data_IF_299147443015
#
_entry.id   IF_299147443015
#
_cell.length_a   1.000
_cell.length_b   1.000
_cell.length_c   1.000
_cell.angle_alpha   90.00
_cell.angle_beta   90.00
_cell.angle_gamma   90.00
#
_symmetry.space_group_name_H-M   'P 1'
#
loop_
_entity.id
_entity.type
_entity.pdbx_description
1 polymer ?
#
# COMPACT_ATOMS: atom_id res chain seq x y z
N UNK A 1 41.80 -62.16 18.50
CA UNK A 1 42.00 -60.23 18.35
C UNK A 1 41.25 -60.01 18.82
N UNK A 2 41.35 -58.80 19.52
CA UNK A 2 40.84 -58.03 19.98
C UNK A 2 39.67 -57.03 19.83
N UNK A 3 38.67 -56.43 20.66
CA UNK A 3 37.58 -55.66 20.02
C UNK A 3 37.34 -54.31 20.33
N UNK A 4 37.08 -53.32 19.49
CA UNK A 4 36.98 -51.96 20.11
C UNK A 4 35.96 -51.65 19.68
N UNK A 5 34.71 -51.15 20.51
CA UNK A 5 33.93 -50.56 20.58
C UNK A 5 33.91 -48.39 20.23
N UNK A 6 32.44 -48.49 19.55
CA UNK A 6 32.31 -46.96 19.91
C UNK A 6 32.04 -46.39 21.35
N UNK A 7 33.39 -45.12 21.53
CA UNK A 7 33.30 -44.33 23.08
C UNK A 7 32.38 -43.94 22.91
N UNK A 8 31.06 -44.25 24.01
CA UNK A 8 30.16 -43.80 25.13
C UNK A 8 31.12 -42.22 25.35
N UNK A 9 30.53 -41.31 24.54
CA UNK A 9 31.47 -39.57 25.00
C UNK A 9 30.43 -39.28 26.07
N UNK A 10 30.96 -38.73 27.16
CA UNK A 10 30.42 -38.64 28.39
C UNK A 10 30.18 -37.29 28.21
N UNK A 11 28.73 -36.71 28.25
CA UNK A 11 28.19 -35.18 28.57
C UNK A 11 28.94 -35.03 29.56
N UNK A 12 29.82 -33.78 29.14
CA UNK A 12 30.69 -32.75 30.21
C UNK A 12 29.28 -32.16 30.56
N UNK A 13 29.33 -32.35 32.25
CA UNK A 13 28.36 -31.20 32.70
C UNK A 13 29.23 -30.17 32.56
N UNK A 14 28.41 -28.77 31.97
CA UNK A 14 28.65 -27.60 31.97
C UNK A 14 28.37 -27.19 33.15
N UNK A 15 29.44 -26.43 34.03
CA UNK A 15 28.99 -26.13 35.40
C UNK A 15 27.97 -25.30 35.51
N UNK A 16 27.15 -25.76 36.74
CA UNK A 16 26.22 -25.40 37.16
C UNK A 16 26.48 -23.54 37.06
N UNK A 17 25.53 -23.22 36.06
CA UNK A 17 25.64 -21.42 35.69
C UNK A 17 24.19 -21.26 37.08
N UNK A 18 24.66 -20.23 38.09
CA UNK A 18 24.00 -19.50 38.54
C UNK A 18 22.88 -19.14 38.28
N UNK A 19 21.79 -19.12 38.61
CA UNK A 19 20.41 -18.46 38.34
C UNK A 19 20.23 -16.84 37.57
N UNK A 20 20.92 -16.68 36.35
CA UNK A 20 20.79 -15.46 35.93
C UNK A 20 19.65 -14.49 36.64
N UNK A 21 19.88 -13.79 37.46
CA UNK A 21 18.78 -12.46 37.78
C UNK A 21 18.32 -12.06 36.41
N UNK A 22 17.31 -12.13 35.97
CA UNK A 22 16.77 -12.08 34.95
C UNK A 22 15.75 -10.89 35.10
N UNK A 23 15.67 -9.55 34.41
CA UNK A 23 14.95 -9.04 34.21
C UNK A 23 14.47 -8.86 33.19
N UNK A 24 13.25 -8.74 32.61
CA UNK A 24 12.44 -8.54 31.39
C UNK A 24 11.71 -7.45 31.40
N UNK A 25 11.68 -6.51 29.61
CA UNK A 25 11.04 -5.43 29.13
C UNK A 25 9.71 -6.38 28.33
N UNK A 26 8.91 -6.11 28.06
CA UNK A 26 8.03 -6.39 27.22
C UNK A 26 6.81 -5.11 26.95
N UNK A 27 6.35 -5.26 25.16
CA UNK A 27 5.68 -4.15 24.88
C UNK A 27 4.31 -5.15 24.93
N UNK A 28 2.93 -4.04 24.96
CA UNK A 28 2.05 -5.29 24.66
C UNK A 28 1.07 -3.59 23.65
N UNK A 29 0.73 -4.08 22.75
CA UNK A 29 -0.31 -3.17 22.19
C UNK A 29 -1.58 -3.27 22.07
N UNK A 30 -2.61 -2.46 22.58
CA UNK A 30 -3.71 -2.48 21.94
C UNK A 30 -4.17 -3.02 21.09
N UNK A 31 -3.88 -2.58 19.65
CA UNK A 31 -3.95 -2.68 18.58
C UNK A 31 -2.84 -3.27 17.72
N UNK A 32 -2.80 -4.24 16.53
CA UNK A 32 -1.72 -4.50 15.96
C UNK A 32 -1.75 -3.26 14.71
N UNK A 33 -2.78 -2.46 14.71
CA UNK A 33 -2.37 -1.47 13.55
C UNK A 33 -2.94 0.08 14.51
N UNK A 34 -2.08 0.68 13.43
CA UNK A 34 -2.57 2.07 13.51
C UNK A 34 -3.07 2.55 12.65
N UNK A 35 -4.50 3.46 11.80
CA UNK A 35 -5.37 3.77 11.24
C UNK A 35 -5.28 5.49 10.92
N UNK A 36 -4.67 5.53 9.82
CA UNK A 36 -4.64 6.92 8.94
C UNK A 36 -5.93 7.09 8.43
N UNK A 37 -6.79 8.37 8.61
CA UNK A 37 -7.98 8.40 7.58
C UNK A 37 -7.66 9.83 6.85
N UNK A 38 -7.70 9.62 5.46
CA UNK A 38 -7.61 10.70 4.39
C UNK A 38 -6.64 10.59 3.97
N UNK A 39 -6.16 11.66 2.75
CA UNK A 39 -5.14 11.59 2.01
C UNK A 39 -3.80 12.49 2.82
N UNK A 40 -2.80 11.68 2.60
CA UNK A 40 -1.52 12.81 3.21
C UNK A 40 -1.56 14.23 3.37
N UNK A 41 -2.63 15.01 3.38
CA UNK A 41 -2.34 16.52 2.97
C UNK A 41 -3.23 17.07 4.07
N UNK A 42 -4.34 16.59 4.03
CA UNK A 42 -5.68 16.37 4.62
C UNK A 42 -6.22 15.60 5.34
N UNK A 43 -5.58 14.73 5.90
CA UNK A 43 -5.69 13.52 6.91
C UNK A 43 -5.49 13.94 8.06
N UNK A 44 -6.19 12.81 9.19
CA UNK A 44 -6.05 12.68 10.46
C UNK A 44 -5.37 11.97 10.57
N UNK A 45 -4.44 12.47 12.09
CA UNK A 45 -3.18 11.71 12.70
C UNK A 45 -4.12 9.93 13.01
N UNK A 46 -3.25 9.04 13.39
CA UNK A 46 -3.32 7.55 14.18
C UNK A 46 -3.01 7.85 15.28
N UNK A 47 -3.68 7.01 16.34
CA UNK A 47 -3.04 6.70 17.72
C UNK A 47 -3.02 5.24 17.68
N UNK A 48 -1.62 4.91 18.57
CA UNK A 48 -1.42 3.82 19.01
C UNK A 48 -1.13 3.74 20.30
N UNK A 49 -1.86 3.30 21.17
CA UNK A 49 -1.84 2.69 22.53
C UNK A 49 -1.54 1.08 23.18
N UNK A 50 -0.94 1.31 23.95
CA UNK A 50 -0.37 0.01 24.44
C UNK A 50 0.31 0.36 26.00
N UNK A 51 0.93 -1.10 26.66
CA UNK A 51 1.75 -1.34 28.13
C UNK A 51 3.01 -1.78 27.92
N UNK A 52 4.02 -1.45 28.47
CA UNK A 52 4.83 -1.18 28.87
C UNK A 52 5.18 -2.41 30.01
N UNK A 53 5.62 -3.65 29.84
CA UNK A 53 5.44 -4.64 30.92
C UNK A 53 7.18 -4.69 31.26
N UNK A 54 7.74 -4.44 32.74
CA UNK A 54 9.16 -4.50 33.53
C UNK A 54 9.09 -5.34 34.29
N UNK A 55 9.32 -6.59 34.45
CA UNK A 55 9.33 -7.73 35.22
C UNK A 55 11.05 -7.47 35.97
N UNK A 56 11.23 -7.28 37.60
CA UNK A 56 12.01 -7.59 37.96
C UNK A 56 11.81 -8.63 39.03
N UNK A 57 12.98 -9.50 38.89
CA UNK A 57 12.94 -10.76 39.69
C UNK A 57 13.46 -10.70 41.28
N UNK A 58 14.27 -8.87 41.24
CA UNK A 58 14.96 -8.64 42.79
C UNK A 58 14.62 -7.15 42.17
N UNK A 59 14.85 -6.19 43.69
CA UNK A 59 14.52 -4.83 43.78
C UNK A 59 15.87 -4.49 42.82
N UNK A 60 15.43 -3.85 41.79
CA UNK A 60 16.84 -2.51 40.73
C UNK A 60 16.71 -1.39 40.96
N UNK A 61 17.33 -0.58 40.89
CA UNK A 61 17.45 0.79 40.75
C UNK A 61 17.59 1.16 38.98
N UNK A 62 15.95 1.71 38.76
CA UNK A 62 16.61 2.23 37.33
C UNK A 62 16.83 3.36 37.02
N UNK A 63 18.17 3.72 36.05
CA UNK A 63 18.49 5.13 35.55
C UNK A 63 17.11 5.75 34.93
N UNK A 64 16.93 5.18 33.41
CA UNK A 64 16.17 5.52 33.06
C UNK A 64 15.27 4.36 32.08
N UNK A 65 13.96 4.42 31.64
CA UNK A 65 12.92 3.72 31.03
C UNK A 65 12.47 4.68 29.71
N UNK A 66 12.88 4.43 28.56
CA UNK A 66 12.41 5.37 27.39
C UNK A 66 11.86 4.56 26.65
N UNK A 67 11.18 5.54 25.95
CA UNK A 67 10.51 4.45 24.56
C UNK A 67 10.74 4.94 23.49
N UNK A 68 10.60 5.14 22.10
CA UNK A 68 10.67 5.76 20.93
C UNK A 68 9.90 4.75 19.67
N UNK A 69 9.13 5.32 19.30
CA UNK A 69 8.65 5.14 18.10
C UNK A 69 9.54 5.38 16.63
N UNK A 70 9.70 4.90 15.87
CA UNK A 70 10.69 4.97 14.80
C UNK A 70 9.84 4.42 13.22
N UNK A 71 10.22 4.90 11.97
CA UNK A 71 9.75 4.69 10.94
C UNK A 71 11.25 4.42 10.69
N UNK A 72 10.88 2.74 10.21
CA UNK A 72 12.33 1.81 9.38
C UNK A 72 11.86 1.84 7.57
N UNK A 73 12.51 2.67 7.04
CA UNK A 73 12.56 2.27 5.46
C UNK A 73 13.56 1.85 5.23
N UNK A 74 13.74 0.31 4.42
CA UNK A 74 14.96 -0.09 4.21
C UNK A 74 14.44 -0.16 2.46
N UNK A 75 15.62 -0.02 1.95
CA UNK A 75 15.85 0.00 0.20
C UNK A 75 16.67 -1.41 0.11
N UNK A 76 16.27 -2.14 -1.01
CA UNK A 76 16.33 -3.52 -1.45
C UNK A 76 17.54 -3.29 -2.39
N UNK A 77 17.58 -1.79 -3.27
CA UNK A 77 18.90 -1.35 -4.01
C UNK A 77 19.52 -0.71 -3.62
N UNK A 78 19.86 -0.45 -2.72
CA UNK A 78 21.15 1.07 -1.90
C UNK A 78 22.17 1.23 -3.12
N UNK A 79 22.28 2.41 -2.46
CA UNK A 79 23.37 3.25 -3.56
C UNK A 79 24.53 2.56 -3.35
N UNK A 80 25.31 1.89 -2.45
CA UNK A 80 25.72 1.39 -2.01
C UNK A 80 25.77 0.20 -1.89
N UNK A 81 25.72 -1.31 -1.99
CA UNK A 81 25.97 -2.38 -1.26
C UNK A 81 26.89 -2.49 -0.15
N UNK A 82 26.26 -3.24 1.32
CA UNK A 82 26.82 -3.15 2.37
C UNK A 82 27.34 -2.12 2.95
N UNK A 83 26.67 -0.91 2.53
CA UNK A 83 26.31 0.37 3.44
C UNK A 83 25.10 0.80 4.33
N UNK A 84 25.44 0.46 5.61
CA UNK A 84 23.73 0.46 6.60
C UNK A 84 23.17 1.70 6.21
N UNK A 85 23.92 2.89 5.90
CA UNK A 85 23.31 4.40 6.10
C UNK A 85 22.85 4.32 4.40
N UNK A 86 23.19 3.75 3.32
CA UNK A 86 22.14 4.01 2.23
C UNK A 86 21.08 2.52 2.01
N UNK A 87 21.37 1.66 3.17
CA UNK A 87 20.65 0.57 3.05
C UNK A 87 19.27 0.72 3.80
N UNK A 88 18.94 2.07 4.62
CA UNK A 88 18.31 1.93 5.41
C UNK A 88 18.07 3.34 6.22
N UNK A 89 16.93 4.19 6.16
CA UNK A 89 16.56 5.11 7.05
C UNK A 89 15.81 4.39 8.41
N UNK A 90 16.28 5.58 9.21
CA UNK A 90 15.27 5.11 10.77
C UNK A 90 15.21 6.69 11.05
N UNK A 91 13.99 7.10 11.55
CA UNK A 91 13.11 7.94 11.24
C UNK A 91 12.77 7.68 12.72
N UNK A 92 13.10 8.37 14.18
CA UNK A 92 12.26 8.63 15.38
C UNK A 92 10.90 9.33 15.26
N UNK A 93 10.48 8.93 15.32
CA UNK A 93 8.77 9.84 15.43
C UNK A 93 8.21 10.44 16.57
N UNK A 94 8.14 9.74 17.58
CA UNK A 94 7.70 10.04 18.96
C UNK A 94 9.25 9.26 19.77
N UNK A 95 9.21 9.97 21.03
CA UNK A 95 9.79 9.62 22.19
C UNK A 95 9.42 10.00 23.71
N UNK A 96 9.38 8.99 24.55
CA UNK A 96 8.69 8.84 25.61
C UNK A 96 9.68 8.55 26.82
N UNK A 97 9.72 9.03 27.80
CA UNK A 97 10.27 8.55 29.07
C UNK A 97 9.37 8.56 30.23
N UNK A 98 9.24 6.80 30.57
CA UNK A 98 8.45 6.29 31.70
C UNK A 98 8.82 6.04 32.88
N UNK A 99 10.40 6.83 32.89
CA UNK A 99 11.27 6.82 34.06
C UNK A 99 12.08 7.74 32.99
N UNK A 100 12.50 9.23 33.92
CA UNK A 100 13.41 9.78 33.93
C UNK A 100 14.68 10.53 35.09
N UNK A 101 14.27 9.86 36.17
CA UNK A 101 15.23 9.71 37.22
C UNK A 101 15.30 8.45 37.71
N UNK A 102 16.63 8.61 38.15
CA UNK A 102 17.09 6.99 39.27
C UNK A 102 16.02 6.79 40.39
N UNK A 103 15.15 5.60 39.87
CA UNK A 103 14.13 5.03 40.34
C UNK A 103 14.35 3.43 41.21
N UNK A 104 14.18 3.59 42.64
CA UNK A 104 13.67 2.17 42.99
C UNK A 104 13.15 1.08 42.43
N UNK A 105 13.17 0.06 41.76
CA UNK A 105 11.95 -0.99 41.74
C UNK A 105 11.84 -1.81 42.52
N UNK A 106 10.59 -1.95 43.22
CA UNK A 106 10.96 -3.26 43.87
C UNK A 106 10.20 -4.89 43.25
N UNK A 107 11.01 -5.53 43.82
CA UNK A 107 10.39 -6.91 43.05
C UNK A 107 9.06 -7.33 42.15
N UNK A 108 9.11 -7.53 41.21
CA UNK A 108 7.66 -7.77 40.80
C UNK A 108 7.48 -7.66 39.13
N UNK A 109 6.22 -7.30 38.88
CA UNK A 109 5.98 -7.14 37.56
C UNK A 109 5.41 -4.66 37.85
N UNK A 110 5.64 -4.41 36.58
CA UNK A 110 5.40 -3.15 36.82
C UNK A 110 5.05 -2.64 35.53
N UNK A 111 4.02 -1.57 35.40
CA UNK A 111 3.29 -1.61 33.97
C UNK A 111 3.14 0.32 33.83
N UNK A 112 3.47 0.37 32.96
CA UNK A 112 3.74 1.82 32.32
C UNK A 112 2.59 1.79 31.25
N UNK A 113 1.55 2.72 31.28
CA UNK A 113 0.74 2.97 29.73
C UNK A 113 1.31 3.99 29.10
N UNK A 114 1.25 3.93 27.91
CA UNK A 114 1.98 4.68 26.60
C UNK A 114 0.88 4.68 25.57
N UNK A 115 1.08 6.10 24.84
CA UNK A 115 0.30 6.07 23.61
C UNK A 115 0.55 7.10 22.64
N UNK A 116 0.80 6.71 21.19
CA UNK A 116 1.44 7.80 20.30
C UNK A 116 1.00 8.45 19.32
N UNK A 117 1.24 9.13 18.70
CA UNK A 117 0.46 10.10 17.96
C UNK A 117 1.75 9.84 16.89
N UNK A 118 0.77 9.11 15.65
CA UNK A 118 1.49 8.85 14.22
C UNK A 118 0.86 9.61 13.36
N UNK A 119 1.56 11.05 13.04
CA UNK A 119 0.99 11.99 12.00
C UNK A 119 1.08 11.26 10.27
N UNK A 120 -0.13 12.06 10.37
CA UNK A 120 -0.90 11.90 9.19
C UNK A 120 -0.32 12.13 7.81
N UNK A 121 1.17 12.88 7.44
CA UNK A 121 2.40 12.96 6.36
C UNK A 121 3.24 11.68 6.54
N UNK A 122 3.53 10.71 7.33
CA UNK A 122 3.93 9.32 7.32
C UNK A 122 4.00 8.56 6.43
N UNK A 123 4.60 7.72 5.81
CA UNK A 123 4.54 6.43 5.12
C UNK A 123 3.78 5.27 5.54
N UNK A 124 2.24 4.83 4.91
CA UNK A 124 1.90 3.30 5.46
C UNK A 124 2.66 2.29 5.43
N UNK A 125 2.34 1.18 6.06
CA UNK A 125 3.17 0.12 6.43
C UNK A 125 3.70 -0.48 4.79
N UNK A 126 4.62 -0.96 4.24
CA UNK A 126 4.28 -1.31 2.91
C UNK A 126 5.45 -2.42 2.39
N UNK A 127 5.44 -3.35 1.48
CA UNK A 127 6.46 -3.94 0.90
C UNK A 127 6.64 -4.16 -0.54
N UNK A 128 7.28 -3.03 -1.04
CA UNK A 128 7.64 -2.67 -2.14
C UNK A 128 8.94 -3.57 -3.26
N UNK A 129 8.82 -3.47 -4.11
CA UNK A 129 9.92 -4.19 -4.71
C UNK A 129 11.60 -3.33 -5.03
N UNK A 130 11.10 -2.16 -4.60
CA UNK A 130 11.92 -1.21 -4.39
C UNK A 130 12.33 -1.00 -2.97
N UNK A 131 11.89 -1.24 -1.77
CA UNK A 131 12.08 -0.54 -0.54
C UNK A 131 10.49 -1.39 0.37
N UNK A 132 11.12 -1.65 1.92
CA UNK A 132 10.31 -1.95 3.01
C UNK A 132 9.55 -0.95 4.08
N UNK A 133 8.87 -0.74 4.14
CA UNK A 133 8.29 0.96 5.52
C UNK A 133 7.83 -0.47 5.98
N UNK A 134 8.20 -0.06 7.53
CA UNK A 134 8.02 -0.78 9.05
C UNK A 134 7.93 0.26 10.03
N UNK A 135 6.78 0.51 10.90
CA UNK A 135 7.04 0.50 12.40
C UNK A 135 7.31 -0.17 13.59
N UNK A 136 8.52 0.47 14.39
CA UNK A 136 9.07 -0.29 15.33
C UNK A 136 8.38 0.74 16.67
N UNK A 137 8.14 0.17 17.67
CA UNK A 137 8.45 0.57 19.07
C UNK A 137 9.47 0.08 19.98
N UNK A 138 10.18 0.97 20.00
CA UNK A 138 11.54 0.09 20.49
C UNK A 138 11.67 0.67 22.02
N UNK A 139 11.82 -0.11 23.59
CA UNK A 139 11.61 0.50 24.71
C UNK A 139 13.23 0.06 25.04
N UNK A 140 13.93 1.01 26.23
CA UNK A 140 15.14 0.20 26.44
C UNK A 140 15.24 1.05 28.13
N UNK A 141 15.31 0.28 28.94
CA UNK A 141 15.40 0.82 30.55
C UNK A 141 17.03 -0.22 30.44
N UNK A 142 17.95 1.54 31.39
CA UNK A 142 18.78 1.62 32.17
C UNK A 142 18.80 1.47 33.32
N UNK A 143 19.69 0.66 34.34
CA UNK A 143 19.73 0.14 34.98
C UNK A 143 20.96 0.08 35.61
N UNK A 144 21.50 0.10 36.96
CA UNK A 144 22.33 1.08 37.15
C UNK A 144 22.92 -1.20 37.70
N UNK A 145 24.46 -1.32 37.51
CA UNK A 145 25.22 -2.34 37.63
C UNK A 145 24.55 -3.48 36.48
N UNK A 146 23.78 -2.94 35.75
CA UNK A 146 23.27 -4.30 34.51
C UNK A 146 23.40 -3.79 33.17
N UNK A 147 23.31 -4.89 32.61
CA UNK A 147 23.49 -4.31 31.38
C UNK A 147 21.69 -4.02 30.56
N UNK A 148 21.95 -2.89 29.58
CA UNK A 148 20.12 -2.32 29.00
C UNK A 148 19.59 -3.32 28.87
N UNK A 149 18.49 -3.46 29.19
CA UNK A 149 17.43 -4.17 28.72
C UNK A 149 16.05 -3.44 27.30
N UNK A 150 16.11 -3.87 26.68
CA UNK A 150 15.62 -3.76 25.50
C UNK A 150 14.28 -4.63 25.05
N UNK A 151 13.21 -4.30 24.21
CA UNK A 151 12.25 -4.83 24.12
C UNK A 151 12.12 -4.04 22.59
N UNK A 152 11.48 -4.61 21.48
CA UNK A 152 11.10 -4.33 20.50
C UNK A 152 9.68 -5.20 19.90
N UNK A 153 8.63 -4.10 19.68
CA UNK A 153 7.52 -4.46 18.79
C UNK A 153 7.54 -3.62 17.06
N UNK A 154 6.63 -4.57 16.39
CA UNK A 154 6.92 -4.35 14.89
C UNK A 154 5.51 -3.91 14.82
N UNK A 155 4.52 -2.81 14.76
CA UNK A 155 2.67 -2.96 14.23
C UNK A 155 2.42 -1.99 12.88
N UNK A 156 1.71 -2.23 12.19
CA UNK A 156 1.35 -1.47 10.99
C UNK A 156 0.52 -0.52 11.13
N UNK A 157 1.10 0.17 9.74
CA UNK A 157 0.37 1.82 9.75
C UNK A 157 -0.48 1.28 8.69
N UNK A 158 -1.70 1.62 8.82
CA UNK A 158 -2.71 1.49 7.34
C UNK A 158 -3.49 3.23 6.98
N UNK A 159 -3.45 3.34 6.16
CA UNK A 159 -4.34 4.43 5.88
C UNK A 159 -6.58 4.02 5.03
N UNK A 160 -7.01 4.78 5.20
CA UNK A 160 -8.41 4.58 4.65
C UNK A 160 -8.64 6.01 3.94
N UNK A 161 -8.62 5.75 2.60
CA UNK A 161 -9.02 6.97 2.10
C UNK A 161 -10.76 6.95 1.85
N UNK A 162 -11.14 8.43 2.11
CA UNK A 162 -12.28 8.50 1.89
C UNK A 162 -12.66 8.59 0.12
N UNK A 163 -12.82 7.67 -0.50
CA UNK A 163 -13.10 7.91 -1.87
C UNK A 163 -14.06 8.03 -2.81
N UNK A 164 -14.56 8.89 -3.08
CA UNK A 164 -15.79 8.84 -3.87
C UNK A 164 -15.81 7.53 -5.10
N UNK A 165 -16.70 6.56 -4.57
CA UNK A 165 -16.96 5.67 -6.02
C UNK A 165 -17.77 6.38 -7.03
N UNK A 166 -17.82 7.11 -7.38
CA UNK A 166 -18.79 7.77 -8.56
C UNK A 166 -18.08 7.80 -9.43
N UNK A 167 -18.97 6.99 -10.54
CA UNK A 167 -18.59 6.65 -12.69
C UNK A 167 -18.23 8.12 -12.62
N UNK A 168 -17.18 8.47 -13.27
CA UNK A 168 -16.82 9.47 -14.05
C UNK A 168 -16.55 8.88 -15.78
N UNK A 169 -16.45 9.89 -16.27
CA UNK A 169 -16.86 10.12 -17.73
C UNK A 169 -15.54 10.78 -18.46
N UNK A 170 -14.69 9.93 -18.84
CA UNK A 170 -13.46 10.38 -19.82
C UNK A 170 -13.35 10.23 -21.33
N UNK A 171 -13.33 11.20 -21.98
CA UNK A 171 -13.10 11.42 -23.47
C UNK A 171 -11.93 11.32 -24.32
N UNK A 172 -11.52 10.90 -24.91
CA UNK A 172 -10.47 10.37 -25.84
C UNK A 172 -10.39 10.82 -27.55
N UNK A 173 -9.83 11.94 -27.64
CA UNK A 173 -9.67 12.21 -29.18
C UNK A 173 -8.73 11.59 -29.98
N UNK A 174 -9.01 10.49 -31.07
CA UNK A 174 -7.69 10.31 -31.63
C UNK A 174 -7.55 10.79 -32.69
N UNK A 175 -6.84 11.98 -33.02
CA UNK A 175 -6.88 12.79 -34.19
C UNK A 175 -6.27 11.81 -35.44
N UNK A 176 -5.52 10.91 -35.76
CA UNK A 176 -5.19 10.28 -36.89
C UNK A 176 -6.10 9.24 -37.45
N UNK A 177 -7.28 8.99 -36.59
CA UNK A 177 -8.60 8.34 -37.00
C UNK A 177 -10.06 8.80 -36.89
N UNK A 178 -10.12 9.88 -36.02
CA UNK A 178 -10.87 10.80 -36.26
C UNK A 178 -12.15 9.80 -35.22
N UNK A 179 -11.67 8.64 -34.61
CA UNK A 179 -12.36 8.41 -33.77
C UNK A 179 -12.30 8.74 -32.10
N UNK A 180 -13.87 8.87 -31.96
CA UNK A 180 -13.55 9.48 -30.80
C UNK A 180 -14.02 8.46 -29.58
N UNK A 181 -13.16 8.20 -27.91
CA UNK A 181 -13.39 7.17 -27.40
C UNK A 181 -14.15 7.39 -26.02
N UNK A 182 -15.05 7.04 -25.79
CA UNK A 182 -15.86 7.73 -23.90
C UNK A 182 -15.62 6.56 -22.89
N UNK A 183 -15.07 6.53 -22.15
CA UNK A 183 -14.95 5.64 -20.89
C UNK A 183 -15.53 6.04 -19.83
N UNK A 184 -16.54 5.06 -19.02
CA UNK A 184 -16.65 5.37 -17.90
C UNK A 184 -16.32 4.18 -16.80
N UNK A 185 -15.77 4.72 -15.89
CA UNK A 185 -15.19 4.04 -15.06
C UNK A 185 -15.40 4.64 -13.64
N UNK A 186 -15.04 4.02 -12.06
CA UNK A 186 -14.89 4.23 -10.99
C UNK A 186 -13.94 4.45 -10.87
N UNK A 187 -13.09 5.60 -10.37
CA UNK A 187 -11.57 6.19 -10.35
C UNK A 187 -11.13 5.54 -9.25
N UNK A 188 -12.20 4.94 -8.25
CA UNK A 188 -11.52 3.89 -7.25
C UNK A 188 -11.35 2.56 -7.35
N UNK A 189 -10.42 1.67 -7.49
CA UNK A 189 -10.51 0.00 -7.72
C UNK A 189 -10.53 -0.78 -6.38
N UNK A 190 -10.92 -1.38 -6.15
CA UNK A 190 -11.26 -2.53 -5.16
C UNK A 190 -10.78 -4.04 -5.18
N UNK A 191 -9.98 -4.07 -4.88
CA UNK A 191 -8.86 -5.10 -5.15
C UNK A 191 -9.20 -6.99 -5.15
N UNK A 192 -10.24 -6.85 -4.16
CA UNK A 192 -11.31 -7.85 -3.89
C UNK A 192 -12.55 -7.82 -4.25
N UNK A 193 -13.17 -6.19 -4.80
CA UNK A 193 -14.26 -6.20 -5.44
C UNK A 193 -15.07 -6.44 -6.86
N UNK A 194 -16.00 -6.30 -7.73
CA UNK A 194 -16.25 -6.09 -9.09
C UNK A 194 -15.41 -4.77 -9.33
N UNK A 195 -14.96 -4.32 -10.37
CA UNK A 195 -14.87 -3.16 -10.95
C UNK A 195 -14.45 -3.26 -12.31
N UNK A 196 -16.02 -2.36 -12.93
CA UNK A 196 -16.27 -2.60 -14.22
C UNK A 196 -15.66 -1.37 -15.10
N UNK A 197 -15.50 -1.35 -16.04
CA UNK A 197 -15.37 -0.17 -17.04
C UNK A 197 -16.68 -0.35 -18.01
N UNK A 198 -17.17 0.76 -18.48
CA UNK A 198 -17.82 1.03 -19.94
C UNK A 198 -17.21 1.52 -20.75
N UNK A 199 -17.36 1.21 -21.93
CA UNK A 199 -16.41 2.30 -23.10
C UNK A 199 -17.61 2.39 -24.41
N UNK A 200 -17.78 3.63 -24.83
CA UNK A 200 -18.37 4.20 -26.11
C UNK A 200 -17.32 4.70 -27.59
N UNK A 201 -17.13 3.90 -29.02
CA UNK A 201 -15.91 4.02 -29.65
C UNK A 201 -17.51 4.99 -30.80
N UNK A 202 -17.04 5.83 -30.73
CA UNK A 202 -17.89 6.83 -31.37
C UNK A 202 -17.16 7.41 -32.90
N UNK A 203 -17.72 7.66 -34.28
CA UNK A 203 -17.20 7.92 -35.75
C UNK A 203 -16.26 6.70 -36.07
N UNK A 204 -17.12 5.66 -36.18
CA UNK A 204 -16.61 4.05 -36.64
C UNK A 204 -16.67 4.28 -38.27
N UNK A 205 -17.53 4.97 -38.28
CA UNK A 205 -18.22 4.95 -40.16
C UNK A 205 -17.39 6.56 -40.80
N UNK A 206 -17.06 6.46 -41.68
CA UNK A 206 -16.54 7.31 -43.00
C UNK A 206 -17.50 7.53 -44.02
N UNK A 207 -18.15 8.27 -44.73
CA UNK A 207 -18.34 7.92 -45.81
C UNK A 207 -17.53 8.37 -47.19
N UNK A 208 -17.75 7.55 -48.45
CA UNK A 208 -16.91 7.60 -49.76
C UNK A 208 -18.04 8.22 -50.74
N UNK A 209 -17.18 8.15 -51.88
CA UNK A 209 -17.94 8.49 -52.72
C UNK A 209 -18.91 6.86 -53.55
N UNK A 210 -18.19 6.03 -53.58
CA UNK A 210 -18.60 4.50 -53.93
C UNK A 210 -18.82 3.64 -52.89
N UNK A 211 -19.20 4.26 -51.62
CA UNK A 211 -19.00 3.03 -50.12
C UNK A 211 -18.75 3.26 -48.62
N UNK A 212 -18.32 2.66 -47.98
CA UNK A 212 -18.27 3.25 -46.49
C UNK A 212 -17.37 2.60 -46.19
N UNK A 213 -16.37 3.28 -45.38
CA UNK A 213 -15.47 2.67 -45.01
C UNK A 213 -15.94 2.30 -43.06
N UNK A 214 -15.34 1.54 -42.91
CA UNK A 214 -15.78 0.97 -41.46
C UNK A 214 -14.55 0.61 -40.74
N UNK A 215 -14.67 0.65 -39.13
CA UNK A 215 -13.83 0.25 -38.39
C UNK A 215 -14.38 -0.36 -37.53
N UNK A 216 -13.88 -1.84 -37.48
CA UNK A 216 -14.31 -2.75 -36.58
C UNK A 216 -13.32 -2.95 -35.56
N UNK A 217 -13.94 -3.37 -34.37
CA UNK A 217 -13.24 -3.37 -33.38
C UNK A 217 -12.68 -4.72 -33.45
N UNK A 218 -11.83 -5.44 -33.28
CA UNK A 218 -10.56 -7.32 -33.16
C UNK A 218 -10.41 -7.47 -31.87
N UNK A 219 -9.58 -6.94 -30.96
CA UNK A 219 -9.34 -7.05 -29.87
C UNK A 219 -9.43 -5.75 -28.93
N UNK A 220 -9.93 -5.88 -27.44
CA UNK A 220 -9.29 -5.43 -26.79
C UNK A 220 -8.43 -5.76 -25.82
N UNK A 221 -7.49 -5.12 -25.20
CA UNK A 221 -6.37 -5.21 -24.40
C UNK A 221 -6.66 -4.48 -23.17
N UNK A 222 -6.28 -4.68 -21.36
CA UNK A 222 -6.47 -4.37 -20.58
C UNK A 222 -5.22 -4.18 -19.69
N UNK A 223 -5.14 -3.32 -18.94
CA UNK A 223 -3.15 -3.77 -18.14
C UNK A 223 -3.64 -2.98 -16.99
N UNK A 224 -3.63 -3.37 -15.94
CA UNK A 224 -3.68 -2.96 -14.48
C UNK A 224 -1.83 -2.14 -14.34
N UNK A 225 -1.23 -1.11 -14.35
CA UNK A 225 -0.04 -1.17 -13.90
C UNK A 225 -0.40 -0.63 -12.84
N UNK A 226 0.94 -0.99 -11.64
CA UNK A 226 1.04 -0.36 -10.55
C UNK A 226 2.88 0.09 -11.06
N UNK A 227 2.81 1.43 -10.62
CA UNK A 227 4.90 2.28 -10.29
C UNK A 227 5.15 2.75 -9.26
N UNK A 228 5.97 2.18 -8.84
CA UNK A 228 6.91 2.55 -8.11
C UNK A 228 7.97 3.54 -7.44
N UNK A 229 8.00 4.43 -7.09
CA UNK A 229 8.62 5.15 -7.18
C UNK A 229 9.80 5.57 -5.67
N UNK A 230 11.01 5.50 -5.43
CA UNK A 230 11.73 5.76 -4.35
C UNK A 230 13.26 7.11 -4.62
N UNK A 231 13.30 7.64 -3.52
CA UNK A 231 14.01 8.17 -3.78
C UNK A 231 15.26 7.75 -2.75
N UNK A 232 16.29 7.53 -3.43
CA UNK A 232 17.23 7.08 -1.92
C UNK A 232 18.07 8.16 -1.34
N UNK A 233 18.09 7.53 -0.14
CA UNK A 233 19.12 8.94 1.29
C UNK A 233 20.42 9.17 0.45
N UNK A 234 20.80 10.91 0.39
CA UNK A 234 21.95 11.07 0.50
C UNK A 234 23.14 10.43 1.65
N UNK A 235 23.80 9.40 1.22
CA UNK A 235 24.18 8.82 2.25
C UNK A 235 25.55 9.79 2.60
N UNK A 236 25.94 10.24 3.95
CA UNK A 236 26.64 10.94 3.68
C UNK A 236 28.50 10.52 3.75
N UNK A 237 28.48 9.03 3.81
CA UNK A 237 29.67 8.10 3.66
C UNK A 237 30.11 7.88 1.97
N UNK A 238 29.21 8.40 1.34
CA UNK A 238 29.25 8.16 -0.19
C UNK A 238 28.13 9.46 -0.76
N UNK A 239 28.69 10.62 -0.86
CA UNK A 239 28.28 11.91 -1.47
C UNK A 239 28.16 12.00 -2.27
N UNK A 240 27.01 12.27 -3.01
CA UNK A 240 26.53 12.03 -4.62
C UNK A 240 27.22 13.78 -4.92
N UNK A 241 27.51 14.46 -5.98
CA UNK A 241 27.98 15.61 -6.20
C UNK A 241 27.07 16.45 -6.16
N UNK A 242 27.11 18.19 -5.47
CA UNK A 242 26.09 18.68 -4.84
C UNK A 242 25.12 19.28 -6.10
N UNK A 243 25.27 19.13 -7.10
CA UNK A 243 24.76 19.68 -8.37
C UNK A 243 23.90 18.19 -9.02
N UNK A 244 23.82 16.87 -8.52
CA UNK A 244 23.07 15.77 -8.73
C UNK A 244 22.07 15.75 -7.97
N UNK A 245 20.80 15.46 -8.98
CA UNK A 245 19.54 15.10 -8.92
C UNK A 245 19.36 14.21 -7.93
N UNK A 246 18.95 13.90 -6.96
CA UNK A 246 18.61 12.94 -5.80
C UNK A 246 18.37 11.83 -6.69
N UNK A 247 19.35 10.35 -6.11
CA UNK A 247 18.98 9.53 -6.66
C UNK A 247 18.02 8.71 -6.50
N UNK A 248 16.76 8.79 -7.70
CA UNK A 248 15.51 8.14 -8.02
C UNK A 248 15.32 6.24 -8.45
N UNK A 249 14.78 5.20 -7.93
CA UNK A 249 14.67 4.50 -8.71
C UNK A 249 13.23 4.11 -8.68
N UNK A 250 12.74 3.76 -10.26
CA UNK A 250 11.55 3.22 -10.53
C UNK A 250 11.27 1.93 -10.81
N UNK A 251 10.24 1.47 -10.46
CA UNK A 251 9.85 -0.23 -11.01
C UNK A 251 8.44 -0.17 -11.51
N UNK A 252 8.14 -0.53 -12.25
CA UNK A 252 6.79 -0.73 -12.95
C UNK A 252 6.55 -1.83 -13.48
N UNK A 253 5.09 -3.08 -12.51
CA UNK A 253 4.87 -3.84 -12.92
C UNK A 253 3.26 -4.15 -13.00
N UNK A 254 2.76 -5.32 -14.22
CA UNK A 254 1.19 -5.26 -14.51
C UNK A 254 0.93 -6.40 -13.53
N UNK A 255 -0.26 -6.13 -12.37
CA UNK A 255 -0.92 -6.07 -11.57
C UNK A 255 -2.00 -7.33 -11.80
N UNK A 256 -2.51 -6.64 -13.16
CA UNK A 256 -3.73 -7.47 -13.86
C UNK A 256 -3.80 -6.97 -15.32
N UNK A 257 -4.25 -7.92 -16.41
CA UNK A 257 -4.22 -8.26 -17.69
C UNK A 257 -5.44 -9.07 -18.07
N UNK A 258 -5.79 -8.82 -18.87
CA UNK A 258 -7.09 -9.56 -19.78
C UNK A 258 -7.02 -9.03 -21.15
N UNK A 259 -7.37 -9.98 -22.16
CA UNK A 259 -7.76 -9.84 -23.63
C UNK A 259 -8.67 -10.19 -23.72
N UNK A 260 -9.50 -9.21 -24.50
CA UNK A 260 -11.06 -10.15 -24.78
C UNK A 260 -11.11 -9.62 -26.75
N UNK A 261 -11.50 -10.99 -26.97
CA UNK A 261 -12.06 -10.71 -28.64
C UNK A 261 -13.67 -10.75 -29.23
N UNK A 262 -14.44 -10.32 -28.06
CA UNK A 262 -15.54 -10.77 -28.24
C UNK A 262 -16.20 -10.00 -27.13
N UNK A 263 -17.94 -9.45 -27.34
CA UNK A 263 -18.51 -9.18 -26.04
C UNK A 263 -18.70 -7.26 -26.56
N UNK A 264 -18.72 -6.96 -27.55
CA UNK A 264 -18.87 -5.46 -27.94
C UNK A 264 -20.53 -5.64 -29.02
N UNK A 265 -21.00 -4.83 -28.80
CA UNK A 265 -22.18 -4.42 -29.79
C UNK A 265 -21.56 -3.77 -30.77
N UNK A 266 -22.04 -3.95 -32.02
CA UNK A 266 -21.87 -2.51 -33.13
C UNK A 266 -23.60 -1.86 -33.74
N UNK A 267 -23.58 -0.85 -33.26
CA UNK A 267 -25.05 0.17 -33.37
C UNK A 267 -24.78 0.51 -34.85
N UNK A 268 -24.51 0.25 -36.30
CA UNK A 268 -24.29 0.57 -37.55
C UNK A 268 -25.14 1.36 -38.18
N UNK A 269 -26.73 0.93 -37.78
CA UNK A 269 -27.51 2.20 -38.24
C UNK A 269 -28.23 2.65 -37.22
N UNK A 270 -27.98 3.31 -36.23
CA UNK A 270 -28.03 4.32 -35.94
C UNK A 270 -27.69 5.94 -36.88
N UNK A 271 -28.38 7.25 -36.07
CA UNK A 271 -27.82 8.42 -36.49
C UNK A 271 -26.27 8.75 -36.37
N UNK A 272 -25.74 8.39 -35.39
CA UNK A 272 -24.07 8.09 -34.82
C UNK A 272 -23.65 6.64 -34.80
N UNK A 273 -23.15 5.89 -36.19
CA UNK A 273 -22.67 4.21 -35.53
C UNK A 273 -21.36 4.35 -34.48
N UNK A 274 -21.87 3.78 -34.05
CA UNK A 274 -20.74 3.80 -32.41
C UNK A 274 -20.83 2.05 -32.33
N UNK A 275 -19.71 1.86 -31.49
CA UNK A 275 -19.31 0.70 -30.36
C UNK A 275 -19.75 0.49 -29.08
N UNK A 276 -20.16 -0.17 -28.27
CA UNK A 276 -20.18 -0.01 -27.53
C UNK A 276 -20.02 -1.67 -26.34
N UNK A 277 -19.17 -1.76 -25.10
CA UNK A 277 -19.00 -2.77 -24.58
C UNK A 277 -18.57 -2.36 -23.30
N UNK A 278 -18.80 -3.60 -22.06
CA UNK A 278 -18.13 -3.32 -21.02
C UNK A 278 -17.29 -4.39 -20.45
N UNK A 279 -16.10 -4.09 -19.71
CA UNK A 279 -15.61 -5.35 -18.82
C UNK A 279 -14.78 -4.89 -17.74
N UNK A 280 -15.08 -5.79 -16.57
CA UNK A 280 -14.55 -6.12 -15.33
C UNK A 280 -12.83 -6.33 -15.60
N UNK A 281 -11.90 -5.69 -14.49
CA UNK A 281 -10.91 -5.29 -14.58
C UNK A 281 -10.37 -5.72 -12.79
N UNK A 282 -9.69 -6.74 -12.96
CA UNK A 282 -9.47 -7.10 -11.11
C UNK A 282 -8.38 -7.54 -11.27
N UNK A 283 -7.28 -7.47 -9.89
CA UNK A 283 -5.90 -8.24 -9.97
C UNK A 283 -5.51 -9.22 -10.15
N UNK A 284 -4.59 -9.79 -11.25
CA UNK A 284 -4.30 -11.14 -11.51
C UNK A 284 -4.12 -12.11 -10.06
N UNK A 285 -3.99 -11.68 -8.78
CA UNK A 285 -3.84 -12.59 -7.70
C UNK A 285 -4.75 -12.07 -6.65
N UNK A 286 -5.76 -12.57 -6.61
CA UNK A 286 -6.24 -12.70 -4.94
C UNK A 286 -5.07 -13.21 -3.86
N UNK A 287 -4.94 -12.44 -3.41
CA UNK A 287 -4.20 -12.73 -2.03
C UNK A 287 -2.54 -12.42 -2.03
N UNK A 288 -1.83 -12.05 -3.00
CA UNK A 288 -0.79 -11.24 -2.70
C UNK A 288 -1.03 -9.56 -2.17
N UNK A 289 -0.21 -8.61 -1.32
CA UNK A 289 0.09 -7.91 -0.41
C UNK A 289 -0.37 -6.95 -1.72
N UNK A 290 -1.54 -6.48 -1.92
CA UNK A 290 -1.71 -5.81 -3.11
C UNK A 290 -1.33 -3.63 -2.10
N UNK A 291 -0.46 -3.16 -2.97
CA UNK A 291 0.38 -2.31 -2.23
C UNK A 291 -0.49 -1.24 -3.03
N UNK A 292 -1.03 -0.18 -1.76
CA UNK A 292 -2.16 0.72 -1.99
C UNK A 292 -1.12 2.07 -2.51
N UNK A 293 -2.40 2.71 -3.10
CA UNK A 293 -1.61 4.42 -3.65
C UNK A 293 -1.27 5.00 -2.80
N UNK A 294 0.05 5.85 -2.70
CA UNK A 294 0.72 6.49 -1.68
C UNK A 294 1.34 7.44 -2.58
N UNK A 295 1.09 9.04 -1.80
CA UNK A 295 1.89 9.87 -2.60
C UNK A 295 2.35 10.23 -1.41
N UNK A 296 3.80 10.14 -0.56
CA UNK A 296 3.71 10.95 0.44
C UNK A 296 5.66 10.73 0.81
N UNK A 297 5.30 12.20 1.44
CA UNK A 297 7.04 13.00 1.26
C UNK A 297 8.32 12.13 1.69
N UNK A 298 8.01 10.90 2.48
CA UNK A 298 9.07 10.53 3.39
C UNK A 298 9.12 8.72 3.45
N UNK A 299 8.52 8.28 2.28
CA UNK A 299 8.28 6.87 1.67
C UNK A 299 8.29 6.59 0.35
N UNK A 300 8.22 5.77 -0.26
CA UNK A 300 7.82 5.28 -1.68
C UNK A 300 6.69 5.67 -2.22
N UNK A 301 6.82 6.01 -3.67
CA UNK A 301 5.76 6.29 -4.32
C UNK A 301 4.88 5.53 -4.79
N UNK A 302 3.50 5.06 -5.05
CA UNK A 302 2.95 4.23 -5.64
C UNK A 302 2.02 5.09 -6.02
N UNK A 303 1.65 4.43 -7.20
CA UNK A 303 1.06 4.71 -8.48
C UNK A 303 0.48 3.53 -9.51
N UNK A 304 -0.97 3.99 -9.45
CA UNK A 304 -2.28 2.54 -10.43
C UNK A 304 -2.67 3.26 -11.84
N UNK A 305 -2.34 2.41 -12.90
CA UNK A 305 -3.09 2.94 -13.97
C UNK A 305 -3.51 1.95 -14.67
N UNK A 306 -4.95 2.10 -15.01
CA UNK A 306 -5.87 1.42 -16.29
C UNK A 306 -5.10 1.93 -17.46
N UNK A 307 -4.50 1.20 -18.73
CA UNK A 307 -4.12 0.88 -20.02
C UNK A 307 -5.47 0.11 -20.33
N UNK A 308 -5.96 0.68 -21.77
CA UNK A 308 -6.83 -0.16 -22.17
C UNK A 308 -6.13 0.29 -23.74
N UNK A 309 -5.95 -0.67 -24.50
CA UNK A 309 -5.84 -0.82 -25.81
C UNK A 309 -6.44 -1.59 -27.00
N UNK A 310 -7.23 -0.20 -27.68
CA UNK A 310 -8.30 -1.38 -28.69
C UNK A 310 -7.81 -1.52 -29.96
N UNK A 311 -8.06 -2.61 -30.25
CA UNK A 311 -6.72 -2.76 -32.10
C UNK A 311 -8.24 -2.85 -32.67
N UNK A 312 -8.48 -2.07 -33.90
CA UNK A 312 -9.43 -1.82 -34.98
C UNK A 312 -8.70 -2.37 -36.49
N UNK A 313 -9.89 -2.62 -37.15
CA UNK A 313 -9.32 -2.93 -38.48
C UNK A 313 -10.06 -1.98 -39.59
N UNK A 314 -9.57 -1.76 -40.12
CA UNK A 314 -10.77 -0.52 -41.54
C UNK A 314 -11.11 -1.33 -42.53
N UNK A 315 -12.23 -1.75 -43.05
CA UNK A 315 -13.02 -2.34 -43.83
C UNK A 315 -13.08 -1.28 -44.82
N UNK A 316 -13.87 -1.77 -46.43
CA UNK A 316 -14.36 -0.94 -46.99
C UNK A 316 -16.05 -1.89 -46.86
N UNK A 317 -16.68 -1.53 -47.32
CA UNK A 317 -18.08 -2.24 -47.08
C UNK A 317 -19.31 -1.18 -48.53
N UNK A 318 -19.56 -1.47 -49.54
CA UNK A 318 -20.55 -1.02 -50.72
C UNK A 318 -21.74 -1.55 -49.70
N UNK A 319 -22.68 -0.31 -50.42
CA UNK A 319 -24.35 0.01 -49.57
C UNK A 319 -25.32 -1.15 -50.35
N UNK A 320 -24.47 -1.64 -51.62
CA UNK A 320 -24.86 -3.17 -52.03
C UNK A 320 -25.50 -4.37 -51.76
N UNK A 321 -24.24 -4.20 -50.58
CA UNK A 321 -23.65 -5.57 -50.06
C UNK A 321 -23.18 -5.55 -49.00
N UNK A 322 -23.58 -5.08 -48.03
CA UNK A 322 -23.44 -4.57 -46.30
C UNK A 322 -22.42 -5.57 -45.36
N UNK A 323 -23.01 -7.35 -45.94
CA UNK A 323 -22.64 -8.47 -45.37
C UNK A 323 -21.01 -8.86 -46.14
N UNK A 324 -20.71 -8.06 -46.86
CA UNK A 324 -19.63 -8.81 -47.88
C UNK A 324 -18.30 -7.66 -47.58
N UNK A 325 -17.72 -7.71 -46.15
CA UNK A 325 -16.34 -7.18 -46.13
C UNK A 325 -14.98 -7.19 -46.63
N UNK A 326 -14.49 -6.23 -47.53
CA UNK A 326 -13.50 -6.19 -48.16
C UNK A 326 -12.27 -6.53 -47.07
N UNK A 327 -11.11 -7.29 -47.60
CA UNK A 327 -9.87 -7.34 -46.92
C UNK A 327 -9.89 -6.32 -46.04
N UNK A 328 -8.84 -6.38 -44.77
CA UNK A 328 -8.56 -5.09 -43.72
C UNK A 328 -7.83 -4.21 -44.56
N UNK A 329 -8.14 -3.33 -44.88
CA UNK A 329 -6.88 -1.99 -46.04
C UNK A 329 -6.26 -1.26 -44.79
N UNK A 330 -6.29 -1.14 -43.23
CA UNK A 330 -5.72 -1.01 -42.36
C UNK A 330 -5.72 -0.96 -40.93
N UNK A 331 -4.69 -1.49 -39.87
CA UNK A 331 -4.84 -1.66 -38.77
C UNK A 331 -4.43 -0.38 -37.67
N UNK A 332 -4.84 -0.27 -36.70
CA UNK A 332 -4.47 0.42 -35.78
C UNK A 332 -4.88 0.05 -34.47
N UNK A 333 -4.25 0.71 -33.23
CA UNK A 333 -4.60 0.37 -32.15
C UNK A 333 -4.04 2.19 -31.37
N UNK A 334 -5.35 2.18 -30.39
CA UNK A 334 -5.73 3.44 -29.82
C UNK A 334 -5.47 2.77 -28.39
N UNK A 335 -4.53 3.82 -27.58
CA UNK A 335 -3.98 3.38 -26.04
C UNK A 335 -4.46 4.48 -25.58
N UNK A 336 -5.54 4.19 -24.14
CA UNK A 336 -5.75 5.16 -23.36
C UNK A 336 -4.96 4.74 -21.90
N UNK A 337 -5.00 5.57 -21.35
CA UNK A 337 -4.06 5.86 -19.64
C UNK A 337 -5.00 6.06 -18.40
N UNK A 338 -5.86 5.73 -18.19
CA UNK A 338 -6.35 6.43 -16.84
C UNK A 338 -5.57 5.77 -15.30
N UNK A 339 -5.44 6.93 -14.71
CA UNK A 339 -5.09 6.92 -13.14
C UNK A 339 -5.82 6.19 -12.13
N UNK A 340 -5.40 5.66 -11.40
CA UNK A 340 -6.48 4.89 -11.23
C UNK A 340 -6.30 4.50 -9.27
N UNK A 341 -7.40 4.85 -8.49
CA UNK A 341 -6.69 4.61 -7.11
C UNK A 341 -7.24 3.31 -6.21
N UNK A 342 -6.06 2.34 -6.31
CA UNK A 342 -6.26 1.04 -5.39
C UNK A 342 -6.66 1.05 -3.84
N UNK A 343 -7.89 0.68 -3.46
CA UNK A 343 -7.64 0.57 -2.05
C UNK A 343 -8.81 0.15 -1.74
N UNK A 344 -8.55 -0.99 -0.18
CA UNK A 344 -9.14 -1.96 0.17
C UNK A 344 -10.15 -1.07 1.66
N UNK A 345 -9.67 -0.14 1.53
CA UNK A 345 -10.26 0.13 3.12
C UNK A 345 -11.15 1.74 2.81
N UNK A 346 -11.94 1.80 2.70
CA UNK A 346 -13.37 3.03 2.62
C UNK A 346 -14.39 2.89 3.64
N UNK A 347 -14.24 4.18 4.49
CA UNK A 347 -15.31 4.19 5.63
C UNK A 347 -16.60 3.83 4.83
N UNK A 348 -17.53 3.14 5.58
CA UNK A 348 -18.41 3.06 5.82
C UNK A 348 -19.26 4.32 5.92
N UNK A 349 -20.08 5.09 4.48
CA UNK A 349 -19.97 6.23 4.56
C UNK A 349 -21.00 6.95 5.36
N UNK A 350 -21.29 6.62 6.34
CA UNK A 350 -22.55 6.57 7.66
C UNK A 350 -22.35 5.70 8.47
N UNK A 351 -21.83 6.16 9.85
CA UNK A 351 -22.29 5.63 10.75
C UNK A 351 -23.75 5.10 10.64
N UNK A 352 -24.48 3.96 11.52
CA UNK A 352 -25.69 3.47 11.21
C UNK A 352 -25.85 4.60 12.49
N UNK A 353 -26.90 5.56 11.88
CA UNK A 353 -27.20 7.07 12.22
C UNK A 353 -28.24 6.03 13.53
N UNK A 354 -28.07 6.24 14.91
CA UNK A 354 -28.78 5.76 15.96
C UNK A 354 -30.11 6.80 15.86
N UNK A 355 -30.88 6.09 15.00
CA UNK A 355 -32.43 7.42 14.72
C UNK A 355 -32.52 7.24 16.07
N UNK A 356 -32.63 8.59 16.83
CA UNK A 356 -32.57 9.25 18.01
C UNK A 356 -33.76 8.25 18.90
N UNK A 357 -33.35 7.40 19.46
CA UNK A 357 -34.14 6.88 20.78
C UNK A 357 -33.40 7.93 21.79
N UNK A 358 -34.37 8.33 22.84
CA UNK A 358 -34.27 9.22 23.72
C UNK A 358 -33.66 8.58 24.74
N UNK A 359 -32.82 6.96 24.76
CA UNK A 359 -32.70 6.35 26.31
C UNK A 359 -31.06 7.23 26.44
N UNK A 360 -30.37 8.46 26.42
CA UNK A 360 -29.22 8.61 26.96
C UNK A 360 -29.16 7.92 28.27
N UNK A 361 -27.63 7.19 28.36
CA UNK A 361 -27.46 6.49 29.29
C UNK A 361 -27.52 7.05 30.69
N UNK A 362 -28.21 6.22 31.48
CA UNK A 362 -28.34 6.94 33.03
C UNK A 362 -26.71 7.95 33.65
N UNK A 363 -27.43 8.89 34.28
CA UNK A 363 -26.48 9.74 34.38
C UNK A 363 -26.31 8.90 36.03
N UNK A 364 -24.63 8.83 36.35
CA UNK A 364 -24.05 8.69 37.67
C UNK A 364 -24.23 10.13 38.35
N UNK A 365 -24.99 10.07 39.34
CA UNK A 365 -24.95 10.91 40.39
C UNK A 365 -24.22 10.75 41.53
N UNK A 366 -23.71 11.90 41.58
CA UNK A 366 -22.15 11.97 42.39
C UNK A 366 -22.32 11.17 44.15
N UNK A 367 -21.85 10.11 44.33
CA UNK A 367 -21.69 9.54 45.69
C UNK A 367 -20.65 10.51 46.59
N UNK A 368 -21.37 11.68 46.62
CA UNK A 368 -20.66 12.58 48.02
C UNK A 368 -20.37 11.91 49.48
N UNK A 369 -18.77 11.99 49.23
CA UNK A 369 -18.72 11.34 51.16
C UNK A 369 -18.54 12.36 51.91
#
# INVERSE_FOLDING_TARGET
MSPWSPRRLLATRQPNQTPSRRTNLKIKLETPTAILHGYFNSGSDAYISGRLLFNAEEAIQVESLDVTVQLHVRYKRPQKKNCATCAQDLIPITQWSAISTLKPLPKGQHEFDMSFVIPSHLPVSMDTPLATVEYEIYAKALCTEREPVASKKIFKVERILEAESNKQLHTYNFNSTNITTTLCLNSVVRPIGTNSVQIRIDNITSGLAIGLEVWKLQKVTWKLEESVTVTLPNCPRHPTAPTSQPIQQSETRVIGKKSLRHGWEEHPNESQPHITFSFDYNLNRVGSDAIYACDESAGPQVAHALLVELHLEKHFVLPESPWMTSPPRAETTLRMTRPVVLTDLVEPSVPPAYGGSSDSPPSYADVSY
#
